data_IF_433479554876
#
_entry.id   IF_433479554876
#
_cell.length_a   1.000
_cell.length_b   1.000
_cell.length_c   1.000
_cell.angle_alpha   90.00
_cell.angle_beta   90.00
_cell.angle_gamma   90.00
#
_symmetry.space_group_name_H-M   'P 1'
#
loop_
_entity.id
_entity.type
_entity.pdbx_description
1 polymer ?
#
# COMPACT_ATOMS: atom_id res chain seq x y z
N UNK A 1 35.05 -24.84 0.16
CA UNK A 1 33.71 -25.01 0.16
C UNK A 1 33.16 -26.33 0.95
N UNK A 2 34.04 -27.36 1.17
CA UNK A 2 33.12 -28.07 2.04
C UNK A 2 32.85 -28.17 3.45
N UNK A 3 32.80 -27.04 3.81
CA UNK A 3 32.48 -26.52 5.36
C UNK A 3 31.01 -26.27 5.25
N UNK A 4 30.45 -25.56 4.44
CA UNK A 4 28.81 -24.89 3.87
C UNK A 4 28.27 -26.33 4.12
N UNK A 5 28.64 -27.45 3.52
CA UNK A 5 28.07 -28.43 2.87
C UNK A 5 27.75 -29.36 4.39
N UNK A 6 28.57 -29.31 5.02
CA UNK A 6 28.51 -30.09 6.11
C UNK A 6 27.87 -29.53 7.20
N UNK A 7 27.83 -27.84 7.35
CA UNK A 7 26.77 -27.27 8.04
C UNK A 7 25.67 -27.02 7.73
N UNK A 8 24.72 -27.47 6.49
CA UNK A 8 23.96 -27.54 5.76
C UNK A 8 23.10 -28.86 6.06
N UNK A 9 23.88 -30.33 6.08
CA UNK A 9 23.47 -31.72 6.84
C UNK A 9 23.29 -31.03 8.13
N UNK A 10 23.79 -30.62 8.66
CA UNK A 10 24.00 -31.09 9.98
C UNK A 10 22.40 -29.99 10.85
N UNK A 11 22.43 -29.06 10.04
CA UNK A 11 21.12 -27.81 10.22
C UNK A 11 19.80 -28.72 10.02
N UNK A 12 19.33 -29.63 8.83
CA UNK A 12 18.64 -30.23 8.36
C UNK A 12 18.64 -31.38 9.13
N UNK A 13 19.26 -31.83 10.23
CA UNK A 13 19.13 -32.94 10.42
C UNK A 13 18.53 -32.64 12.17
N UNK A 14 19.20 -31.70 12.50
CA UNK A 14 18.59 -31.00 13.76
C UNK A 14 16.72 -30.84 13.62
N UNK A 15 16.49 -29.83 12.34
CA UNK A 15 15.46 -29.68 12.15
C UNK A 15 14.37 -30.93 11.65
N UNK A 16 14.61 -32.07 11.40
CA UNK A 16 14.12 -32.88 11.24
C UNK A 16 13.89 -33.81 12.84
N UNK A 17 14.70 -33.69 13.49
CA UNK A 17 14.72 -34.41 15.01
C UNK A 17 13.43 -33.50 15.32
N UNK A 18 13.79 -32.02 15.22
CA UNK A 18 13.18 -31.02 15.71
C UNK A 18 10.92 -31.19 15.78
N UNK A 19 11.41 -31.25 14.24
CA UNK A 19 9.55 -31.70 13.90
C UNK A 19 9.31 -32.32 14.19
N UNK A 20 10.25 -34.09 14.26
CA UNK A 20 9.91 -35.15 14.63
C UNK A 20 9.22 -35.25 16.02
N UNK A 21 9.86 -34.73 17.14
CA UNK A 21 9.63 -34.73 18.38
C UNK A 21 8.33 -33.93 18.61
N UNK A 22 8.21 -32.62 18.13
CA UNK A 22 7.09 -31.72 17.91
C UNK A 22 5.45 -32.27 17.71
N UNK A 23 5.25 -33.49 16.87
CA UNK A 23 4.50 -34.08 16.28
C UNK A 23 4.16 -34.95 17.33
N UNK A 24 5.15 -35.80 18.04
CA UNK A 24 5.32 -37.16 19.18
C UNK A 24 4.68 -36.70 20.21
N UNK A 25 5.42 -35.21 20.45
CA UNK A 25 4.97 -34.61 22.06
C UNK A 25 3.67 -33.99 21.82
N UNK A 26 3.01 -33.81 20.87
CA UNK A 26 1.67 -33.04 20.60
C UNK A 26 1.05 -33.56 20.39
N UNK A 27 1.42 -35.60 19.84
CA UNK A 27 0.29 -36.82 19.85
C UNK A 27 -0.01 -37.18 21.63
N UNK A 28 1.44 -37.41 21.85
CA UNK A 28 1.39 -38.54 23.25
C UNK A 28 1.73 -37.72 24.40
N UNK A 29 2.13 -36.23 24.31
CA UNK A 29 2.60 -35.67 25.45
C UNK A 29 4.17 -35.97 25.77
N UNK A 30 4.58 -35.27 27.20
CA UNK A 30 5.54 -35.56 27.28
C UNK A 30 6.58 -37.00 28.02
N UNK A 31 5.81 -37.44 29.11
CA UNK A 31 6.09 -38.56 29.49
C UNK A 31 5.71 -40.01 29.01
N UNK A 32 5.00 -39.99 27.83
CA UNK A 32 4.77 -41.01 26.63
C UNK A 32 6.39 -40.88 26.23
N UNK A 33 6.39 -40.20 25.51
CA UNK A 33 7.56 -39.83 24.66
C UNK A 33 8.73 -39.53 24.68
N UNK A 34 10.03 -41.29 24.16
CA UNK A 34 11.24 -41.54 24.51
C UNK A 34 11.83 -40.76 23.05
N UNK A 35 13.65 -41.46 23.81
CA UNK A 35 14.17 -40.15 22.85
C UNK A 35 14.33 -41.73 21.48
N UNK A 36 14.15 -42.68 21.93
CA UNK A 36 13.83 -44.09 20.74
C UNK A 36 12.76 -43.82 19.92
N UNK A 37 11.60 -43.63 20.32
CA UNK A 37 10.64 -43.29 19.78
C UNK A 37 10.77 -42.48 18.66
N UNK A 38 11.48 -40.94 18.88
CA UNK A 38 11.96 -40.14 18.40
C UNK A 38 12.84 -40.38 17.36
N UNK A 39 13.74 -41.43 17.38
CA UNK A 39 14.40 -41.88 16.51
C UNK A 39 14.36 -42.67 15.55
N UNK A 40 13.09 -43.46 16.03
CA UNK A 40 12.83 -44.29 15.18
C UNK A 40 11.75 -43.76 13.79
N UNK A 41 11.11 -42.87 14.53
CA UNK A 41 9.82 -41.89 13.56
C UNK A 41 10.67 -40.99 12.57
N UNK A 42 12.18 -40.54 13.19
CA UNK A 42 12.79 -39.79 11.61
C UNK A 42 13.43 -40.26 11.20
N UNK A 43 13.70 -41.50 11.57
CA UNK A 43 14.13 -42.27 10.07
C UNK A 43 15.84 -42.59 10.72
N UNK A 44 16.15 -42.24 12.24
CA UNK A 44 17.88 -42.27 12.28
C UNK A 44 18.10 -42.80 13.29
N UNK A 45 19.58 -43.41 13.56
CA UNK A 45 20.22 -44.32 14.63
C UNK A 45 19.75 -43.15 16.24
N UNK A 46 19.48 -43.82 17.12
CA UNK A 46 19.89 -43.23 18.61
C UNK A 46 20.81 -42.64 18.86
N UNK A 47 22.02 -43.10 18.74
CA UNK A 47 23.27 -42.32 18.95
C UNK A 47 23.21 -41.04 18.34
N UNK A 48 22.59 -41.01 16.76
CA UNK A 48 22.85 -39.48 16.02
C UNK A 48 21.68 -38.53 16.62
N UNK A 49 20.45 -38.93 17.55
CA UNK A 49 19.81 -37.99 18.46
C UNK A 49 20.45 -37.25 19.80
N UNK A 50 21.66 -38.38 19.99
CA UNK A 50 22.28 -37.84 21.38
C UNK A 50 23.37 -36.74 20.98
N UNK A 51 23.78 -36.72 19.68
CA UNK A 51 24.76 -36.14 19.19
C UNK A 51 24.21 -34.54 19.16
N UNK A 52 22.86 -34.05 19.13
CA UNK A 52 22.30 -33.16 18.91
C UNK A 52 21.31 -32.83 20.36
N UNK A 53 21.03 -33.39 21.08
CA UNK A 53 19.85 -33.36 22.13
C UNK A 53 20.79 -34.16 23.06
N UNK A 54 21.20 -34.11 24.65
CA UNK A 54 21.33 -34.81 25.70
C UNK A 54 20.39 -35.66 26.39
N UNK A 55 19.40 -34.96 26.45
CA UNK A 55 18.21 -35.34 27.23
C UNK A 55 16.78 -35.31 26.43
N UNK A 56 15.56 -35.72 26.97
CA UNK A 56 14.34 -35.58 25.79
C UNK A 56 13.77 -34.25 26.63
N UNK A 57 14.24 -33.50 27.58
CA UNK A 57 13.64 -31.94 28.21
C UNK A 57 14.73 -31.03 27.22
N UNK A 58 15.83 -31.28 27.02
CA UNK A 58 16.34 -30.65 26.02
C UNK A 58 15.82 -30.63 24.58
N UNK A 59 15.80 -31.35 24.08
CA UNK A 59 15.25 -31.60 22.93
C UNK A 59 13.32 -31.04 23.13
N UNK A 60 12.60 -31.16 24.31
CA UNK A 60 11.43 -30.52 24.69
C UNK A 60 11.41 -28.80 24.63
N UNK A 61 12.65 -28.14 24.92
CA UNK A 61 12.52 -26.91 24.89
C UNK A 61 12.79 -26.26 23.70
N UNK A 62 14.02 -27.23 23.35
CA UNK A 62 14.48 -26.82 21.84
C UNK A 62 13.58 -26.82 20.48
N UNK A 63 12.39 -27.22 20.58
CA UNK A 63 11.59 -26.82 20.16
C UNK A 63 10.44 -25.56 20.29
N UNK A 64 10.44 -25.18 21.35
CA UNK A 64 9.75 -24.09 21.69
C UNK A 64 10.65 -23.27 21.57
N UNK A 65 12.23 -22.75 21.52
CA UNK A 65 13.09 -21.92 21.72
C UNK A 65 13.29 -21.55 20.70
N UNK A 66 13.73 -22.65 19.21
CA UNK A 66 14.28 -22.37 17.42
C UNK A 66 12.57 -21.81 17.02
N UNK A 67 11.68 -21.87 17.45
CA UNK A 67 10.24 -21.72 16.95
C UNK A 67 10.13 -19.84 17.43
N UNK A 68 10.29 -19.95 18.66
CA UNK A 68 10.05 -18.65 19.16
C UNK A 68 11.23 -17.62 18.33
N UNK A 69 11.68 -18.14 18.98
CA UNK A 69 12.79 -16.77 18.35
C UNK A 69 13.20 -16.25 16.96
N UNK A 70 12.45 -17.77 16.04
CA UNK A 70 12.66 -17.20 14.63
C UNK A 70 11.50 -15.97 14.66
N UNK A 71 10.37 -16.36 14.59
CA UNK A 71 9.00 -15.44 15.25
C UNK A 71 9.50 -14.04 15.75
N UNK A 72 10.21 -13.76 16.38
CA UNK A 72 10.06 -12.80 17.15
C UNK A 72 11.04 -11.90 16.48
N UNK A 73 12.08 -12.56 15.76
CA UNK A 73 13.26 -11.74 14.66
C UNK A 73 12.26 -11.28 13.66
N UNK A 74 11.12 -12.29 13.06
CA UNK A 74 10.36 -11.66 11.68
C UNK A 74 9.38 -10.61 11.98
N UNK A 75 8.97 -10.70 13.40
CA UNK A 75 8.13 -9.98 13.82
C UNK A 75 8.70 -8.08 14.02
N UNK A 76 10.20 -8.39 14.28
CA UNK A 76 10.89 -7.27 14.81
C UNK A 76 11.66 -6.49 13.55
N UNK A 77 12.00 -7.26 12.36
CA UNK A 77 12.17 -6.86 11.27
C UNK A 77 11.03 -5.90 10.51
N UNK A 78 9.67 -6.28 10.17
CA UNK A 78 8.49 -6.02 9.63
C UNK A 78 7.97 -4.84 10.66
N UNK A 79 7.88 -5.13 11.85
CA UNK A 79 7.56 -3.33 12.32
C UNK A 79 8.29 -2.46 11.67
N UNK A 80 9.87 -2.50 11.30
CA UNK A 80 10.47 -1.18 11.21
C UNK A 80 10.50 -0.97 9.70
N UNK A 81 9.69 -0.97 8.99
CA UNK A 81 9.00 -1.36 7.53
C UNK A 81 7.41 -0.18 7.71
N UNK A 82 7.06 -0.80 8.35
CA UNK A 82 5.60 -0.09 8.53
C UNK A 82 4.80 1.04 8.79
N UNK A 83 3.46 1.47 8.27
CA UNK A 83 3.37 3.09 7.95
C UNK A 83 2.50 3.74 9.25
N UNK A 84 1.68 2.83 9.74
CA UNK A 84 1.04 3.17 10.44
C UNK A 84 0.76 1.87 11.83
N UNK A 85 0.00 2.45 13.60
CA UNK A 85 0.51 2.06 14.18
C UNK A 85 -0.50 0.28 14.44
N UNK A 86 -2.02 0.68 13.30
CA UNK A 86 -2.34 -0.16 13.07
C UNK A 86 -2.29 -1.29 12.45
N UNK A 87 -1.41 -0.81 11.66
CA UNK A 87 -0.78 -2.05 10.49
C UNK A 87 0.07 -2.48 11.32
N UNK A 88 1.06 -1.82 12.46
CA UNK A 88 1.74 -2.87 13.30
C UNK A 88 0.82 -4.04 13.95
N UNK A 89 -0.53 -3.42 14.69
CA UNK A 89 -1.28 -4.35 15.56
C UNK A 89 -1.62 -5.44 14.44
N UNK A 90 -1.78 -4.89 13.20
CA UNK A 90 -1.96 -6.53 11.78
C UNK A 90 -1.63 -7.12 11.48
N UNK A 91 0.05 -6.84 11.88
CA UNK A 91 0.88 -6.94 11.24
C UNK A 91 1.85 -8.09 12.46
N UNK A 92 1.30 -7.64 13.64
CA UNK A 92 1.43 -8.88 15.15
C UNK A 92 0.33 -9.95 14.76
N UNK A 93 -0.79 -9.41 14.58
CA UNK A 93 -1.99 -10.63 15.00
C UNK A 93 -2.15 -11.41 13.75
N UNK A 94 -1.93 -10.97 12.53
CA UNK A 94 -1.69 -12.06 11.54
C UNK A 94 -0.47 -13.45 11.23
N UNK A 95 0.72 -12.54 11.49
CA UNK A 95 1.70 -12.82 11.40
C UNK A 95 1.98 -13.98 12.98
N UNK A 96 1.06 -13.51 13.88
CA UNK A 96 1.23 -14.78 14.87
C UNK A 96 0.45 -15.75 14.62
N UNK A 97 -0.64 -15.26 14.11
CA UNK A 97 -1.81 -16.21 14.17
C UNK A 97 -1.47 -17.17 13.38
N UNK A 98 -1.01 -16.98 11.89
CA UNK A 98 -0.32 -17.94 10.84
C UNK A 98 0.58 -18.46 10.74
N UNK A 99 1.80 -17.92 11.68
CA UNK A 99 3.05 -19.10 12.82
C UNK A 99 2.40 -20.08 13.54
N UNK A 100 1.31 -19.95 14.61
CA UNK A 100 0.75 -20.78 15.41
C UNK A 100 -0.29 -22.14 14.63
N UNK A 101 -0.70 -21.43 13.56
CA UNK A 101 -0.99 -22.57 12.29
C UNK A 101 -0.27 -23.42 11.71
N UNK A 102 0.33 -22.76 11.24
CA UNK A 102 1.55 -23.45 10.63
C UNK A 102 2.57 -24.45 12.03
N UNK A 103 2.87 -24.11 12.64
CA UNK A 103 3.30 -24.85 13.92
C UNK A 103 2.32 -25.28 14.86
N UNK A 104 1.43 -25.81 13.99
CA UNK A 104 0.18 -26.32 15.32
C UNK A 104 0.99 -27.50 16.68
N UNK A 105 1.58 -28.19 16.11
CA UNK A 105 2.10 -29.08 17.09
C UNK A 105 3.10 -28.30 17.92
N UNK A 106 3.96 -27.79 17.91
CA UNK A 106 4.02 -26.52 18.66
C UNK A 106 3.54 -25.84 19.41
N UNK A 107 2.08 -25.24 18.79
CA UNK A 107 1.31 -24.49 19.49
C UNK A 107 0.47 -25.35 20.33
N UNK A 108 0.36 -26.48 20.59
CA UNK A 108 -0.61 -27.42 21.36
C UNK A 108 0.43 -28.15 22.56
N UNK A 109 1.96 -27.96 21.98
CA UNK A 109 2.99 -28.39 23.31
C UNK A 109 2.50 -27.27 24.34
N UNK A 110 2.87 -25.75 23.88
CA UNK A 110 2.63 -24.56 23.68
C UNK A 110 1.61 -24.28 24.69
N UNK A 111 0.57 -24.69 24.48
CA UNK A 111 -0.38 -24.43 25.40
C UNK A 111 -0.79 -25.37 26.49
N UNK A 112 -0.55 -26.40 26.49
CA UNK A 112 -0.55 -27.81 27.27
C UNK A 112 0.47 -27.20 28.56
N UNK A 113 1.49 -26.62 28.29
CA UNK A 113 2.54 -25.94 29.12
C UNK A 113 2.41 -24.91 29.73
N UNK A 114 1.12 -23.86 29.39
CA UNK A 114 0.78 -22.78 30.09
C UNK A 114 -0.75 -23.02 30.84
N UNK A 115 -1.29 -23.74 30.04
CA UNK A 115 -2.63 -24.21 30.91
C UNK A 115 -2.53 -25.35 32.15
N UNK A 116 -1.67 -26.50 31.64
CA UNK A 116 -0.92 -27.31 33.11
C UNK A 116 0.31 -27.20 33.40
N UNK A 117 0.50 -26.77 34.76
CA UNK A 117 1.71 -26.51 35.34
C UNK A 117 2.62 -27.58 35.42
N UNK A 118 3.10 -27.86 34.55
CA UNK A 118 4.03 -29.25 33.86
C UNK A 118 5.63 -28.78 34.68
N UNK A 119 6.19 -29.09 35.60
CA UNK A 119 7.59 -28.71 36.16
C UNK A 119 8.24 -28.20 35.31
N UNK A 120 8.10 -28.80 34.26
CA UNK A 120 9.37 -28.33 33.13
C UNK A 120 9.14 -26.85 32.58
N UNK A 121 10.30 -25.89 33.28
CA UNK A 121 10.24 -24.63 33.03
C UNK A 121 11.97 -24.06 32.32
N UNK A 122 11.40 -23.32 31.34
CA UNK A 122 12.75 -22.47 30.49
C UNK A 122 12.73 -21.40 30.52
N UNK A 123 14.05 -20.97 31.17
CA UNK A 123 14.22 -19.39 31.21
C UNK A 123 13.89 -18.53 29.59
N UNK A 124 14.20 -19.41 28.82
CA UNK A 124 14.60 -18.86 27.13
C UNK A 124 12.98 -18.81 26.90
N UNK A 125 12.57 -19.84 27.11
CA UNK A 125 10.73 -19.83 26.75
C UNK A 125 9.95 -18.72 27.08
N UNK A 126 10.42 -18.54 28.88
CA UNK A 126 9.80 -17.35 29.81
C UNK A 126 10.08 -16.12 28.94
N UNK A 127 11.20 -15.90 28.93
CA UNK A 127 12.03 -15.12 28.23
C UNK A 127 11.31 -14.40 26.90
N UNK A 128 11.13 -15.67 25.67
CA UNK A 128 10.21 -14.93 24.90
C UNK A 128 8.71 -14.62 24.68
N UNK A 129 7.94 -15.26 24.93
CA UNK A 129 7.16 -15.11 25.64
C UNK A 129 6.32 -13.66 25.98
N UNK A 130 7.50 -13.42 26.57
CA UNK A 130 7.42 -12.09 27.88
C UNK A 130 7.76 -11.03 26.83
N UNK A 131 8.94 -11.20 25.90
CA UNK A 131 9.17 -10.11 24.42
C UNK A 131 8.11 -10.00 23.84
N UNK A 132 7.30 -11.30 23.57
CA UNK A 132 6.02 -11.07 22.64
C UNK A 132 5.02 -9.99 23.41
N UNK A 133 4.55 -10.28 24.48
CA UNK A 133 3.57 -9.45 24.98
C UNK A 133 4.13 -7.73 25.15
N UNK A 134 5.59 -7.61 25.37
CA UNK A 134 6.19 -6.80 25.26
C UNK A 134 6.03 -5.96 23.78
N UNK A 135 6.46 -6.59 23.16
CA UNK A 135 5.75 -5.99 21.74
C UNK A 135 4.36 -5.63 21.48
N UNK A 136 3.70 -6.15 21.48
CA UNK A 136 1.75 -5.71 21.59
C UNK A 136 1.90 -4.95 22.54
N UNK A 137 2.43 -4.87 23.37
CA UNK A 137 1.86 -3.68 24.92
C UNK A 137 2.49 -2.58 24.17
N UNK A 138 3.45 -2.34 23.77
CA UNK A 138 4.07 -1.42 22.79
C UNK A 138 3.51 -0.25 21.75
N UNK A 139 2.70 -1.69 20.67
CA UNK A 139 2.17 -1.07 19.59
C UNK A 139 0.85 -0.48 20.32
N UNK A 140 0.17 -0.90 21.84
CA UNK A 140 -1.03 -0.56 22.06
C UNK A 140 -0.48 0.58 23.04
N UNK A 141 0.62 1.19 23.73
CA UNK A 141 0.68 1.80 24.23
C UNK A 141 1.12 3.47 22.84
N UNK A 142 1.46 3.08 22.13
CA UNK A 142 1.65 3.76 20.87
C UNK A 142 0.51 4.38 20.38
N UNK A 143 -0.01 3.52 20.47
CA UNK A 143 -1.91 4.06 19.71
C UNK A 143 -2.76 4.48 20.54
N UNK A 144 -2.61 4.62 21.84
CA UNK A 144 -2.43 5.36 22.94
C UNK A 144 -2.41 6.78 22.85
N UNK A 145 -1.23 6.48 22.97
CA UNK A 145 -0.18 8.24 23.00
C UNK A 145 -0.91 9.38 21.92
N UNK A 146 -1.13 8.33 20.58
CA UNK A 146 -1.33 9.32 19.10
C UNK A 146 -3.06 8.90 19.12
N UNK A 147 -3.77 8.71 20.52
CA UNK A 147 -5.20 8.92 20.23
C UNK A 147 -5.67 8.11 19.35
N UNK A 148 -5.10 7.04 18.57
CA UNK A 148 -5.94 6.15 17.52
C UNK A 148 -6.47 4.81 18.28
N UNK A 149 -5.91 4.62 19.35
CA UNK A 149 -6.56 3.53 20.28
C UNK A 149 -7.40 4.80 21.60
N UNK A 150 -8.27 4.01 22.27
CA UNK A 150 -8.99 4.29 23.69
C UNK A 150 -8.41 4.62 24.57
N UNK A 151 -8.64 4.57 25.50
CA UNK A 151 -7.57 4.69 26.53
C UNK A 151 -7.91 3.25 27.52
N UNK A 152 -6.56 2.82 27.13
CA UNK A 152 -6.64 1.00 27.59
C UNK A 152 -5.86 0.39 28.83
N UNK A 153 -6.50 -0.35 29.39
CA UNK A 153 -5.62 -0.97 30.24
C UNK A 153 -4.84 -2.12 29.47
N UNK A 154 -3.60 -1.26 28.90
CA UNK A 154 -2.64 -1.77 28.06
C UNK A 154 -2.02 -3.59 28.51
N UNK A 155 -1.53 -4.02 30.15
CA UNK A 155 -1.24 -5.08 30.34
C UNK A 155 -2.64 -6.18 29.87
N UNK A 156 -3.80 -6.16 30.52
CA UNK A 156 -4.89 -6.40 30.58
C UNK A 156 -5.49 -6.76 28.43
N UNK A 157 -4.91 -5.32 28.11
CA UNK A 157 -5.70 -5.83 26.38
C UNK A 157 -4.86 -6.64 26.35
N UNK A 158 -3.53 -6.30 26.39
CA UNK A 158 -2.26 -7.68 25.50
C UNK A 158 -2.66 -8.69 25.93
N UNK A 159 -3.20 -9.03 27.47
CA UNK A 159 -3.50 -10.58 27.80
C UNK A 159 -4.78 -11.01 26.59
N UNK A 160 -5.97 -9.91 26.63
CA UNK A 160 -7.06 -10.76 25.76
C UNK A 160 -7.07 -10.94 24.38
N UNK A 161 -5.87 -9.82 23.75
CA UNK A 161 -5.56 -10.12 22.07
C UNK A 161 -4.70 -11.23 22.19
N UNK A 162 -3.59 -12.01 23.03
CA UNK A 162 -3.07 -13.12 22.87
C UNK A 162 -4.26 -14.12 23.23
N UNK A 163 -4.60 -14.22 24.35
CA UNK A 163 -6.15 -14.98 24.39
C UNK A 163 -6.58 -14.97 23.38
N UNK A 164 -7.46 -14.32 22.74
CA UNK A 164 -8.26 -14.32 20.89
C UNK A 164 -7.26 -14.94 20.13
N UNK A 165 -6.33 -14.66 20.32
CA UNK A 165 -5.62 -15.38 18.91
C UNK A 165 -5.21 -16.74 19.17
N UNK A 166 -5.08 -17.05 20.52
CA UNK A 166 -4.66 -18.71 20.79
C UNK A 166 -5.96 -19.19 20.74
N UNK A 167 -7.54 -18.67 21.06
CA UNK A 167 -8.27 -18.96 21.04
C UNK A 167 -8.96 -19.65 19.15
N UNK A 168 -8.65 -18.46 18.65
CA UNK A 168 -8.80 -18.64 16.93
C UNK A 168 -8.08 -19.81 16.54
N UNK A 169 -7.05 -20.06 16.90
CA UNK A 169 -5.78 -20.75 16.27
C UNK A 169 -6.33 -22.53 17.15
N UNK A 170 -6.45 -22.52 17.81
CA UNK A 170 -7.55 -23.60 18.18
C UNK A 170 -8.58 -24.08 17.67
N UNK A 171 -9.78 -22.74 17.57
CA UNK A 171 -10.59 -23.57 17.20
C UNK A 171 -10.34 -23.62 14.95
N UNK A 172 -9.42 -23.41 14.87
CA UNK A 172 -8.89 -23.68 13.12
C UNK A 172 -8.25 -25.07 13.58
N UNK A 173 -7.40 -25.51 14.27
CA UNK A 173 -6.83 -26.58 14.54
C UNK A 173 -8.23 -28.35 14.75
N UNK A 174 -8.96 -27.80 15.96
CA UNK A 174 -9.49 -28.95 16.15
C UNK A 174 -10.85 -29.23 15.08
N UNK A 175 -11.22 -28.14 13.94
CA UNK A 175 -12.49 -27.55 13.30
C UNK A 175 -11.60 -28.72 11.61
N UNK A 176 -10.33 -28.99 11.75
CA UNK A 176 -9.82 -29.11 10.44
C UNK A 176 -10.29 -28.64 9.48
N UNK A 177 -9.63 -26.85 9.52
CA UNK A 177 -10.39 -25.98 8.19
C UNK A 177 -9.47 -25.95 7.40
N UNK A 178 -10.31 -26.11 6.17
CA UNK A 178 -9.35 -25.79 4.80
C UNK A 178 -8.52 -23.88 4.81
N UNK A 179 -7.83 -23.79 3.52
CA UNK A 179 -6.90 -22.59 4.11
C UNK A 179 -7.75 -21.55 3.46
N UNK A 180 -8.64 -21.79 2.63
CA UNK A 180 -9.41 -20.48 2.50
C UNK A 180 -10.38 -19.74 3.35
N UNK A 181 -10.53 -20.94 4.14
CA UNK A 181 -11.64 -20.63 5.65
C UNK A 181 -10.50 -20.01 7.16
N UNK A 182 -9.13 -20.60 6.57
CA UNK A 182 -8.03 -19.60 7.83
C UNK A 182 -7.74 -18.53 7.35
N UNK A 183 -7.58 -18.02 6.00
CA UNK A 183 -8.02 -16.42 5.84
C UNK A 183 -8.90 -15.89 6.14
N UNK A 184 -10.02 -16.31 5.61
CA UNK A 184 -11.07 -15.73 6.40
C UNK A 184 -11.28 -15.20 7.71
N UNK A 185 -10.71 -16.34 8.49
CA UNK A 185 -11.00 -16.24 9.63
C UNK A 185 -9.96 -15.32 10.78
N UNK A 186 -8.78 -15.09 9.71
CA UNK A 186 -7.52 -14.13 10.48
C UNK A 186 -7.96 -13.54 10.28
N UNK A 187 -8.63 -12.50 9.05
CA UNK A 187 -9.08 -10.89 9.00
C UNK A 187 -10.54 -10.76 10.01
N UNK A 188 -11.32 -11.66 10.04
CA UNK A 188 -12.30 -11.57 11.31
C UNK A 188 -11.73 -11.11 12.55
N UNK A 189 -11.06 -12.45 12.62
CA UNK A 189 -9.76 -11.87 14.79
C UNK A 189 -9.46 -10.59 14.29
N UNK A 190 -8.68 -10.04 13.04
CA UNK A 190 -8.04 -8.51 13.40
C UNK A 190 -9.05 -7.99 13.72
N UNK A 191 -10.18 -7.54 12.64
CA UNK A 191 -11.33 -6.56 12.89
C UNK A 191 -12.25 -6.66 14.14
N UNK A 192 -12.44 -7.61 14.75
CA UNK A 192 -12.46 -8.00 16.04
C UNK A 192 -11.78 -7.42 17.08
N UNK A 193 -10.71 -7.42 17.12
CA UNK A 193 -9.25 -7.14 18.06
C UNK A 193 -9.92 -5.64 17.61
N UNK A 194 -9.11 -5.34 16.35
CA UNK A 194 -9.29 -3.77 15.87
C UNK A 194 -10.38 -3.01 16.73
N UNK A 195 -11.92 -3.88 16.60
CA UNK A 195 -13.13 -2.83 17.02
C UNK A 195 -12.67 -2.35 18.06
N UNK A 196 -12.24 -3.52 19.17
CA UNK A 196 -12.45 -3.55 20.91
C UNK A 196 -11.30 -2.45 21.18
N UNK A 197 -9.75 -2.12 20.36
CA UNK A 197 -8.92 -1.11 20.63
C UNK A 197 -9.46 0.31 20.44
N UNK A 198 -9.65 0.54 19.21
CA UNK A 198 -10.02 1.74 18.01
C UNK A 198 -10.54 2.59 19.62
N UNK A 199 -10.03 4.26 19.23
CA UNK A 199 -11.05 5.20 20.27
C UNK A 199 -12.54 4.89 19.98
N UNK A 200 -13.11 4.71 20.79
CA UNK A 200 -14.64 5.82 19.94
C UNK A 200 -14.47 7.11 19.61
N UNK A 201 -14.16 7.65 18.16
CA UNK A 201 -14.31 8.31 17.39
C UNK A 201 -15.90 8.53 17.91
N UNK A 202 -15.99 9.56 18.51
CA UNK A 202 -17.22 10.10 18.40
C UNK A 202 -17.79 9.91 16.86
N UNK A 203 -18.92 9.05 17.09
CA UNK A 203 -19.61 8.88 15.72
C UNK A 203 -19.22 8.95 14.66
N UNK A 204 -18.17 8.06 13.86
CA UNK A 204 -17.40 8.49 12.92
C UNK A 204 -18.42 9.13 11.67
N UNK A 205 -17.59 10.76 11.73
CA UNK A 205 -17.85 11.60 11.49
C UNK A 205 -18.98 11.33 9.86
N UNK A 206 -18.26 10.19 9.27
CA UNK A 206 -18.99 9.83 7.83
C UNK A 206 -19.65 8.47 7.69
N UNK A 207 -20.19 8.31 9.05
CA UNK A 207 -20.97 6.79 9.21
C UNK A 207 -22.17 6.63 8.41
N UNK A 208 -22.59 5.92 7.38
CA UNK A 208 -23.59 6.14 6.82
C UNK A 208 -23.16 6.97 5.57
N UNK A 209 -22.32 7.95 5.66
CA UNK A 209 -22.17 8.73 4.60
C UNK A 209 -21.50 8.21 3.08
N UNK A 210 -21.64 8.46 1.88
CA UNK A 210 -21.38 8.61 0.59
C UNK A 210 -20.53 9.39 0.00
N UNK A 211 -19.19 9.32 -0.33
CA UNK A 211 -18.74 10.13 -0.82
C UNK A 211 -18.62 10.14 -2.67
N UNK A 212 -18.69 10.46 -3.46
CA UNK A 212 -18.23 10.51 -5.18
C UNK A 212 -16.79 11.55 -5.16
N UNK A 213 -15.94 10.60 -5.74
CA UNK A 213 -14.65 10.91 -5.92
C UNK A 213 -14.41 10.73 -7.58
N UNK A 214 -13.92 12.22 -8.23
CA UNK A 214 -14.05 11.94 -9.90
C UNK A 214 -13.06 11.98 -10.88
N UNK A 215 -11.72 11.97 -9.63
CA UNK A 215 -10.53 11.55 -10.59
C UNK A 215 -10.24 10.05 -10.48
N UNK A 216 -8.83 9.78 -11.12
CA UNK A 216 -8.71 8.27 -11.24
C UNK A 216 -7.48 7.65 -10.11
N UNK A 217 -7.70 7.14 -9.40
CA UNK A 217 -6.78 6.61 -7.99
C UNK A 217 -5.71 6.62 -8.40
N UNK A 218 -4.43 6.77 -7.87
CA UNK A 218 -2.92 7.08 -7.99
C UNK A 218 -2.46 7.62 -6.34
N UNK A 219 -1.40 8.15 -5.81
CA UNK A 219 -0.89 8.65 -5.08
C UNK A 219 -1.84 9.05 -4.13
N UNK A 220 -3.51 9.61 -4.45
CA UNK A 220 -4.78 9.73 -3.60
C UNK A 220 -4.97 8.21 -2.60
N UNK A 221 -4.58 7.13 -3.01
CA UNK A 221 -4.77 6.22 -2.30
C UNK A 221 -4.58 5.98 -0.48
N UNK A 222 -3.59 6.93 -0.26
CA UNK A 222 -3.93 7.25 0.96
C UNK A 222 -4.58 7.88 2.14
N UNK A 223 -4.72 9.09 0.92
CA UNK A 223 -6.22 9.87 1.51
C UNK A 223 -7.48 9.59 1.37
N UNK A 224 -7.95 8.72 0.33
CA UNK A 224 -9.00 7.97 0.34
C UNK A 224 -9.60 6.74 1.22
N UNK A 225 -7.83 6.24 1.77
CA UNK A 225 -7.96 5.38 2.88
C UNK A 225 -8.51 6.07 4.02
N UNK A 226 -7.93 7.28 4.65
CA UNK A 226 -8.36 8.37 5.78
C UNK A 226 -9.36 8.40 5.36
N UNK A 227 -10.37 8.05 4.30
CA UNK A 227 -11.59 8.75 4.87
C UNK A 227 -12.55 7.48 4.98
N UNK A 228 -12.15 6.23 4.30
CA UNK A 228 -12.57 5.22 4.67
C UNK A 228 -12.53 4.30 5.80
N UNK A 229 -11.22 4.46 6.71
CA UNK A 229 -10.87 4.75 7.96
C UNK A 229 -12.16 5.76 9.10
N UNK A 230 -12.62 6.62 8.76
CA UNK A 230 -13.36 7.31 9.10
C UNK A 230 -14.98 7.16 9.33
N UNK A 231 -15.36 6.07 8.12
CA UNK A 231 -16.32 5.50 8.32
C UNK A 231 -17.51 5.40 6.86
N UNK A 232 -16.59 6.65 5.97
CA UNK A 232 -17.01 6.81 4.57
C UNK A 232 -17.02 5.58 3.88
N UNK A 233 -18.21 5.31 2.90
CA UNK A 233 -18.59 5.02 1.79
C UNK A 233 -17.80 5.50 0.71
N UNK A 234 -16.88 5.11 -0.19
CA UNK A 234 -16.30 5.92 -1.16
C UNK A 234 -16.61 5.67 -2.59
N UNK A 235 -16.82 6.28 -3.32
CA UNK A 235 -17.62 5.74 -4.92
C UNK A 235 -16.08 6.37 -5.53
N UNK A 236 -15.17 5.85 -6.47
CA UNK A 236 -13.87 6.26 -6.94
C UNK A 236 -15.12 6.19 -8.84
N UNK A 237 -14.93 7.24 -9.22
CA UNK A 237 -15.73 7.70 -10.52
C UNK A 237 -14.53 8.00 -11.27
N UNK A 238 -13.69 7.65 -11.90
CA UNK A 238 -13.20 8.41 -12.70
C UNK A 238 -13.83 8.99 -13.85
N UNK A 239 -13.61 10.71 -14.36
CA UNK A 239 -13.95 11.24 -15.41
C UNK A 239 -13.01 11.38 -16.58
N UNK A 240 -11.50 10.94 -16.44
CA UNK A 240 -10.95 10.90 -17.66
C UNK A 240 -10.09 9.11 -17.59
N UNK A 241 -10.08 9.32 -18.85
CA UNK A 241 -9.28 7.64 -19.26
C UNK A 241 -8.06 8.40 -19.94
N UNK A 242 -6.59 8.12 -19.72
CA UNK A 242 -5.50 8.13 -20.90
C UNK A 242 -5.34 7.13 -21.92
N UNK A 243 -5.75 7.39 -23.11
CA UNK A 243 -5.47 6.62 -24.34
C UNK A 243 -4.38 7.03 -25.10
N UNK A 244 -3.74 6.31 -26.15
CA UNK A 244 -2.90 6.20 -27.03
C UNK A 244 -3.26 7.94 -27.98
N UNK A 245 -2.07 8.56 -28.53
CA UNK A 245 -2.37 9.73 -28.97
C UNK A 245 -3.81 9.29 -30.29
N UNK A 246 -3.99 9.92 -30.89
CA UNK A 246 -4.73 10.03 -32.50
C UNK A 246 -3.73 9.38 -33.70
N UNK A 247 -2.45 9.60 -33.46
CA UNK A 247 -1.57 9.03 -33.91
C UNK A 247 -0.29 9.23 -33.41
N UNK A 248 0.24 8.21 -33.77
CA UNK A 248 1.92 7.59 -33.73
C UNK A 248 2.90 8.84 -34.80
N UNK A 249 2.17 8.69 -35.38
CA UNK A 249 3.13 9.30 -36.66
C UNK A 249 4.27 10.15 -36.27
N UNK A 250 4.40 11.05 -35.63
CA UNK A 250 5.15 12.19 -35.16
C UNK A 250 6.07 11.85 -34.44
N UNK A 251 5.50 10.85 -32.93
CA UNK A 251 6.18 10.74 -32.21
C UNK A 251 7.05 8.95 -33.16
N UNK A 252 6.61 8.48 -33.72
CA UNK A 252 7.84 7.44 -34.46
C UNK A 252 8.67 8.17 -35.28
N UNK A 253 8.42 9.37 -35.91
CA UNK A 253 9.17 9.73 -36.55
C UNK A 253 10.48 10.22 -35.84
N UNK A 254 10.11 10.81 -34.85
CA UNK A 254 11.32 11.42 -33.49
C UNK A 254 11.91 10.18 -33.63
N UNK A 255 11.54 9.14 -33.14
CA UNK A 255 12.36 8.15 -32.19
C UNK A 255 12.66 7.50 -33.44
N UNK A 256 12.59 7.11 -35.15
CA UNK A 256 13.29 6.60 -35.55
C UNK A 256 14.26 7.78 -35.92
N UNK A 257 14.38 9.40 -35.90
CA UNK A 257 15.38 10.38 -35.90
C UNK A 257 15.98 10.47 -34.67
N UNK A 258 16.06 9.63 -33.32
CA UNK A 258 16.28 9.76 -32.37
C UNK A 258 17.60 10.49 -31.68
N UNK A 259 18.50 10.14 -32.51
CA UNK A 259 20.15 10.65 -32.44
C UNK A 259 20.11 12.27 -32.75
N UNK A 260 19.26 12.64 -33.43
CA UNK A 260 18.86 14.43 -33.78
C UNK A 260 18.55 15.30 -32.58
N UNK A 261 18.13 14.48 -31.60
CA UNK A 261 17.57 14.92 -30.26
C UNK A 261 18.97 14.89 -29.30
N UNK A 262 19.52 16.21 -28.70
CA UNK A 262 20.17 16.42 -27.37
C UNK A 262 19.56 15.98 -25.82
N UNK A 263 18.35 16.89 -25.91
CA UNK A 263 17.54 17.39 -25.16
C UNK A 263 15.94 16.67 -24.92
N UNK A 264 15.66 15.70 -24.18
CA UNK A 264 13.96 15.49 -24.28
C UNK A 264 13.34 15.90 -22.62
N UNK A 265 12.56 16.87 -22.84
CA UNK A 265 12.16 17.50 -22.11
C UNK A 265 10.36 16.77 -21.71
N UNK A 266 10.10 16.09 -20.57
CA UNK A 266 9.01 15.51 -19.80
C UNK A 266 8.14 16.72 -18.82
N UNK A 267 6.82 17.02 -19.22
CA UNK A 267 6.11 18.00 -18.33
C UNK A 267 4.94 16.92 -18.23
N UNK A 268 4.96 15.70 -18.27
CA UNK A 268 3.93 14.54 -17.18
C UNK A 268 4.45 13.04 -17.15
N UNK A 269 4.12 12.43 -16.03
CA UNK A 269 4.15 11.28 -15.97
C UNK A 269 3.90 10.70 -16.86
N UNK A 270 2.93 10.91 -17.29
CA UNK A 270 1.57 9.96 -18.32
C UNK A 270 2.86 9.61 -19.45
N UNK A 271 3.48 11.36 -19.72
CA UNK A 271 3.99 11.48 -21.20
C UNK A 271 5.16 10.78 -21.25
N UNK A 272 6.17 10.54 -19.83
CA UNK A 272 7.18 9.35 -19.31
C UNK A 272 6.80 8.01 -19.61
N UNK A 273 5.25 7.48 -19.08
CA UNK A 273 5.29 6.23 -19.54
C UNK A 273 4.86 5.91 -20.81
N UNK A 274 4.02 6.65 -21.22
CA UNK A 274 3.76 6.23 -23.02
C UNK A 274 4.72 6.42 -23.61
N UNK A 275 5.86 7.33 -23.74
CA UNK A 275 6.57 7.35 -24.50
C UNK A 275 7.65 6.69 -24.33
N UNK A 276 8.07 5.73 -23.08
CA UNK A 276 9.15 4.97 -22.52
C UNK A 276 8.26 3.58 -23.50
N UNK A 277 6.69 3.40 -23.47
CA UNK A 277 6.15 2.30 -23.76
C UNK A 277 6.37 2.47 -25.65
N UNK A 278 6.32 3.76 -26.34
CA UNK A 278 6.86 3.66 -27.90
C UNK A 278 8.00 3.13 -27.69
N UNK A 279 8.70 3.58 -27.16
CA UNK A 279 10.49 3.65 -27.34
C UNK A 279 11.07 1.93 -27.15
N UNK A 280 10.17 1.27 -26.33
CA UNK A 280 10.45 -0.09 -26.09
C UNK A 280 10.04 -1.06 -27.69
N UNK A 281 8.98 -0.37 -28.27
CA UNK A 281 8.23 -1.01 -29.76
C UNK A 281 9.39 -1.01 -30.39
N UNK A 282 10.51 0.53 -30.44
CA UNK A 282 11.64 0.47 -30.81
C UNK A 282 12.52 -0.28 -30.94
N UNK A 283 12.69 -0.74 -29.52
CA UNK A 283 14.19 -1.25 -28.77
C UNK A 283 15.53 0.07 -28.58
N UNK A 284 14.59 1.31 -28.73
CA UNK A 284 15.42 2.42 -28.33
C UNK A 284 14.94 3.03 -26.95
N UNK A 285 15.01 2.36 -26.16
CA UNK A 285 14.71 2.78 -24.46
C UNK A 285 16.23 2.97 -24.00
N UNK A 286 17.14 2.31 -24.40
CA UNK A 286 18.68 2.50 -23.75
C UNK A 286 19.24 4.04 -24.80
N UNK A 287 18.86 4.30 -26.07
CA UNK A 287 19.17 5.43 -26.19
C UNK A 287 18.47 6.67 -25.67
N UNK A 288 17.42 6.55 -25.19
CA UNK A 288 16.71 7.62 -23.69
C UNK A 288 18.03 7.91 -23.20
N UNK A 289 19.34 7.08 -22.41
CA UNK A 289 20.07 7.10 -21.02
C UNK A 289 20.86 8.14 -21.77
N UNK A 290 21.41 8.57 -22.85
CA UNK A 290 22.20 9.02 -23.46
C UNK A 290 21.99 10.52 -23.47
N UNK A 291 20.68 10.51 -23.26
CA UNK A 291 20.14 12.38 -23.63
C UNK A 291 19.79 12.70 -22.38
N UNK A 292 19.73 14.53 -22.92
CA UNK A 292 20.12 15.34 -21.52
C UNK A 292 18.16 15.28 -21.05
N UNK A 293 17.80 14.63 -19.91
CA UNK A 293 16.03 14.40 -19.95
C UNK A 293 15.91 15.33 -18.59
N UNK A 294 14.74 16.17 -18.77
CA UNK A 294 14.53 17.06 -18.22
C UNK A 294 13.57 17.65 -17.58
N UNK A 295 12.81 16.99 -16.23
CA UNK A 295 11.71 16.76 -15.76
C UNK A 295 11.01 18.05 -14.91
N UNK A 296 10.10 18.08 -15.20
CA UNK A 296 8.88 19.50 -15.08
C UNK A 296 7.91 18.64 -14.44
N UNK A 297 8.28 18.87 -12.88
CA UNK A 297 7.16 18.54 -11.94
C UNK A 297 7.49 17.32 -10.92
N UNK A 298 7.97 17.30 -10.24
CA UNK A 298 7.49 16.53 -8.91
C UNK A 298 7.44 14.76 -9.41
N UNK A 299 6.26 14.71 -9.97
CA UNK A 299 5.40 13.26 -10.28
C UNK A 299 6.38 13.01 -11.45
N UNK A 300 6.49 13.73 -12.57
CA UNK A 300 7.60 13.52 -13.90
C UNK A 300 8.69 13.18 -13.21
N UNK A 301 9.43 13.56 -12.48
CA UNK A 301 10.65 13.77 -11.91
C UNK A 301 10.71 11.92 -11.24
N UNK A 302 9.68 11.54 -10.43
CA UNK A 302 9.05 10.41 -10.00
C UNK A 302 9.61 9.30 -10.48
N UNK A 303 8.82 9.20 -11.86
CA UNK A 303 8.39 8.38 -12.49
C UNK A 303 9.24 8.00 -13.51
N UNK A 304 9.96 9.32 -13.75
CA UNK A 304 11.47 9.15 -14.54
C UNK A 304 12.52 8.11 -13.34
N UNK A 305 13.27 8.31 -12.61
CA UNK A 305 13.93 7.90 -11.43
C UNK A 305 13.17 6.34 -11.32
N UNK A 306 11.85 6.31 -11.01
CA UNK A 306 11.15 4.76 -10.87
C UNK A 306 11.30 3.71 -12.58
N UNK A 307 12.12 4.68 -13.70
CA UNK A 307 12.46 3.80 -14.75
C UNK A 307 13.37 3.94 -14.82
N UNK A 308 14.43 4.00 -13.30
CA UNK A 308 15.99 3.97 -13.90
C UNK A 308 16.58 5.15 -14.89
N UNK A 309 16.07 6.33 -14.85
CA UNK A 309 16.55 6.89 -15.84
C UNK A 309 17.57 8.37 -14.84
N UNK A 310 18.56 8.74 -15.37
CA UNK A 310 19.00 10.47 -14.95
C UNK A 310 18.39 11.33 -15.39
N UNK A 311 18.32 12.00 -14.30
CA UNK A 311 17.46 13.81 -14.41
C UNK A 311 18.64 15.11 -14.86
N UNK A 312 19.30 15.37 -16.18
CA UNK A 312 19.71 16.12 -15.86
C UNK A 312 19.56 17.48 -15.60
N UNK A 313 18.41 18.12 -15.56
CA UNK A 313 17.77 18.96 -15.02
C UNK A 313 16.42 19.53 -14.46
N UNK A 314 16.34 19.92 -13.19
CA UNK A 314 14.67 19.67 -12.62
C UNK A 314 14.97 21.39 -12.75
N UNK A 315 13.89 22.13 -12.87
CA UNK A 315 13.88 23.56 -12.95
C UNK A 315 13.19 23.87 -11.60
N UNK A 316 13.39 24.57 -10.53
CA UNK A 316 13.40 25.20 -9.63
C UNK A 316 12.25 26.30 -9.10
N UNK A 317 12.04 27.02 -10.51
CA UNK A 317 10.77 28.03 -10.80
C UNK A 317 9.41 27.53 -11.44
N UNK A 318 8.38 27.69 -10.44
CA UNK A 318 7.32 27.09 -10.68
C UNK A 318 6.53 27.35 -11.88
N UNK A 319 6.54 29.37 -11.64
CA UNK A 319 5.93 30.11 -12.96
C UNK A 319 6.32 29.39 -14.17
N UNK A 320 5.51 29.74 -15.47
CA UNK A 320 5.34 29.51 -16.89
C UNK A 320 6.52 29.93 -17.13
N UNK A 321 6.60 32.02 -16.87
CA UNK A 321 8.01 32.61 -17.25
C UNK A 321 9.38 31.96 -16.63
N UNK A 322 9.21 31.95 -15.17
CA UNK A 322 10.62 31.37 -14.70
C UNK A 322 10.85 30.24 -14.99
N UNK A 323 9.84 29.28 -15.48
CA UNK A 323 10.71 27.49 -15.82
C UNK A 323 11.39 28.44 -17.17
N UNK A 324 10.66 29.13 -18.15
CA UNK A 324 11.20 28.95 -19.94
C UNK A 324 12.64 29.90 -19.40
N UNK A 325 12.75 30.90 -18.60
CA UNK A 325 13.82 31.46 -18.51
C UNK A 325 15.56 30.06 -18.09
N UNK A 326 14.92 29.51 -16.72
CA UNK A 326 15.49 28.11 -16.79
C UNK A 326 16.20 27.76 -17.66
N UNK A 327 15.02 26.97 -18.73
CA UNK A 327 14.99 26.50 -20.07
C UNK A 327 16.13 26.98 -20.91
N UNK A 328 16.22 28.54 -21.20
CA UNK A 328 16.23 29.20 -22.02
C UNK A 328 18.23 29.40 -21.51
N UNK A 329 18.06 29.07 -20.62
CA UNK A 329 19.60 29.49 -20.18
C UNK A 329 20.79 28.01 -20.06
N UNK A 330 19.48 27.15 -19.88
CA UNK A 330 20.11 25.31 -20.04
C UNK A 330 19.97 25.07 -21.16
N UNK A 331 19.76 25.25 -22.03
CA UNK A 331 19.33 25.16 -23.94
C UNK A 331 19.87 26.03 -24.60
N UNK A 332 21.01 25.55 -25.37
CA UNK A 332 21.68 26.69 -26.46
C UNK A 332 20.55 26.63 -27.36
N UNK A 333 20.95 27.66 -28.21
CA UNK A 333 20.11 28.19 -29.57
C UNK A 333 20.65 27.52 -30.54
N UNK A 334 19.97 27.32 -31.26
CA UNK A 334 19.95 25.91 -32.56
C UNK A 334 19.85 24.22 -32.30
N UNK A 335 19.76 23.74 -30.75
CA UNK A 335 19.27 22.57 -30.58
C UNK A 335 18.37 21.95 -30.56
N UNK A 336 18.15 20.81 -30.97
CA UNK A 336 16.77 19.89 -30.91
C UNK A 336 16.40 19.55 -30.23
N UNK A 337 15.33 19.90 -29.68
CA UNK A 337 14.38 19.53 -28.27
C UNK A 337 12.96 18.41 -29.06
N UNK A 338 13.21 17.44 -28.28
CA UNK A 338 12.10 16.04 -28.03
C UNK A 338 11.31 16.57 -26.77
N UNK A 339 10.10 17.13 -26.84
CA UNK A 339 8.70 17.61 -26.33
C UNK A 339 7.28 16.54 -26.51
N UNK A 340 7.84 15.41 -25.49
CA UNK A 340 6.61 14.50 -25.82
C UNK A 340 5.45 14.71 -24.79
N UNK A 341 4.30 15.04 -24.70
CA UNK A 341 3.30 15.22 -24.03
C UNK A 341 1.84 14.78 -24.64
N UNK A 342 0.95 15.47 -23.60
CA UNK A 342 -0.59 15.07 -24.57
C UNK A 342 -1.09 15.92 -25.54
N UNK A 343 -1.73 14.87 -26.59
CA UNK A 343 -2.28 15.75 -28.02
C UNK A 343 -2.93 17.49 -27.57
N UNK A 344 -3.79 17.30 -26.57
CA UNK A 344 -4.17 18.56 -25.86
C UNK A 344 -3.32 19.79 -25.18
N UNK A 345 -2.10 19.06 -25.16
CA UNK A 345 -0.69 19.48 -24.37
C UNK A 345 -0.72 21.62 -25.45
N UNK A 346 0.03 22.24 -24.01
CA UNK A 346 -0.40 23.74 -25.03
C UNK A 346 1.17 23.98 -25.34
N UNK A 347 1.12 24.88 -26.26
CA UNK A 347 2.52 24.68 -27.32
C UNK A 347 3.62 26.03 -26.65
N UNK A 348 3.06 26.77 -25.59
CA UNK A 348 3.92 27.40 -24.71
C UNK A 348 4.96 27.32 -24.49
N UNK A 349 5.44 26.41 -24.20
CA UNK A 349 7.25 25.59 -24.01
C UNK A 349 8.03 25.61 -25.34
N UNK A 350 7.05 24.96 -26.59
CA UNK A 350 7.85 25.12 -27.40
C UNK A 350 7.67 26.40 -28.31
N UNK A 351 6.78 27.26 -28.04
CA UNK A 351 6.99 28.44 -28.68
C UNK A 351 8.32 29.59 -28.08
N UNK A 352 8.47 29.50 -26.63
CA UNK A 352 8.86 30.35 -26.40
C UNK A 352 10.72 29.69 -26.18
N UNK A 353 11.28 28.71 -26.47
CA UNK A 353 12.14 27.81 -27.03
C UNK A 353 12.78 28.20 -28.01
N UNK A 354 11.16 27.94 -29.09
CA UNK A 354 11.81 28.79 -30.78
C UNK A 354 12.14 29.70 -30.53
N UNK A 355 11.79 30.74 -30.62
CA UNK A 355 11.73 32.29 -30.25
C UNK A 355 13.40 32.78 -29.81
N UNK A 356 13.76 31.42 -28.85
CA UNK A 356 15.52 31.91 -28.66
C UNK A 356 16.40 30.81 -29.86
N UNK A 357 15.84 30.27 -30.83
CA UNK A 357 16.07 29.42 -31.61
C UNK A 357 16.61 28.02 -31.24
N UNK A 358 16.10 27.62 -30.17
CA UNK A 358 15.66 26.14 -30.76
C UNK A 358 14.76 25.53 -31.50
N UNK A 359 14.96 24.69 -31.96
CA UNK A 359 14.25 23.54 -32.57
C UNK A 359 13.12 22.50 -31.68
N UNK A 360 11.83 22.76 -32.00
CA UNK A 360 11.79 22.15 -30.44
C UNK A 360 10.39 21.05 -31.34
N UNK A 361 10.42 19.98 -31.46
CA UNK A 361 9.57 18.90 -31.80
C UNK A 361 8.62 18.30 -30.78
N UNK A 362 7.44 19.05 -30.95
CA UNK A 362 6.04 18.25 -29.79
C UNK A 362 6.33 17.33 -30.17
N UNK A 363 5.67 16.63 -29.89
CA UNK A 363 4.99 14.93 -30.38
C UNK A 363 4.14 14.16 -29.08
N UNK A 364 2.91 13.91 -29.65
CA UNK A 364 1.63 13.63 -28.65
C UNK A 364 2.36 12.13 -28.11
N UNK A 365 1.70 11.79 -27.12
CA UNK A 365 2.14 10.16 -26.73
C UNK A 365 1.22 9.72 -26.05
N UNK A 366 0.16 10.50 -25.65
CA UNK A 366 -1.37 9.98 -25.09
C UNK A 366 -2.10 11.16 -25.27
N UNK A 367 -2.94 10.58 -25.50
CA UNK A 367 -4.69 12.15 -25.11
C UNK A 367 -5.33 11.61 -23.95
N UNK A 368 -6.01 12.66 -23.50
CA UNK A 368 -7.30 12.41 -22.55
C UNK A 368 -8.45 12.00 -23.56
N UNK A 369 -9.22 10.94 -22.74
CA UNK A 369 -10.37 11.07 -23.09
C UNK A 369 -11.27 10.63 -21.96
N UNK A 370 -13.23 10.72 -22.19
CA UNK A 370 -14.21 10.09 -21.28
C UNK A 370 -13.55 8.34 -20.90
N UNK A 371 -13.78 7.96 -19.82
CA UNK A 371 -14.07 6.36 -19.70
C UNK A 371 -15.30 5.79 -20.45
N UNK A 372 -14.70 4.81 -20.93
CA UNK A 372 -16.46 4.17 -21.67
C UNK A 372 -17.10 3.89 -20.62
N UNK A 373 -18.23 3.68 -20.86
CA UNK A 373 -19.29 3.58 -19.59
C UNK A 373 -19.05 1.80 -19.12
N UNK A 374 -18.48 0.89 -20.15
CA UNK A 374 -18.38 -0.36 -19.63
C UNK A 374 -17.04 -0.29 -18.52
N UNK A 375 -16.03 0.54 -18.72
CA UNK A 375 -15.00 0.68 -17.66
C UNK A 375 -15.45 1.43 -16.12
N UNK A 376 -16.81 2.14 -16.13
CA UNK A 376 -17.18 2.55 -14.89
C UNK A 376 -18.42 1.68 -14.76
N UNK A 377 -18.93 1.39 -15.43
CA UNK A 377 -20.83 0.74 -15.02
C UNK A 377 -20.92 0.03 -13.25
N UNK A 378 -20.22 -0.43 -12.58
CA UNK A 378 -20.17 -0.58 -11.36
C UNK A 378 -20.07 0.62 -10.13
N UNK A 379 -19.25 1.75 -11.26
CA UNK A 379 -19.55 2.87 -9.94
C UNK A 379 -20.48 3.82 -10.39
N UNK A 380 -21.17 3.49 -11.77
CA UNK A 380 -22.55 4.26 -12.24
C UNK A 380 -23.69 3.24 -11.70
N UNK A 381 -23.48 1.97 -11.07
CA UNK A 381 -24.32 1.71 -10.61
C UNK A 381 -24.54 1.94 -9.85
N UNK A 382 -23.46 2.06 -8.71
CA UNK A 382 -23.46 2.15 -7.15
C UNK A 382 -23.94 3.77 -7.32
N UNK A 383 -23.56 4.19 -8.29
CA UNK A 383 -24.04 6.27 -8.00
C UNK A 383 -25.47 6.10 -8.09
N UNK A 384 -26.32 4.96 -8.89
CA UNK A 384 -28.13 5.38 -9.05
C UNK A 384 -28.20 4.51 -7.53
N UNK A 385 -27.77 3.60 -6.89
CA UNK A 385 -28.15 3.00 -6.00
C UNK A 385 -28.22 3.09 -4.79
N UNK A 386 -27.20 4.46 -4.92
CA UNK A 386 -26.98 4.89 -2.94
C UNK A 386 -27.35 6.60 -3.11
N UNK A 387 -27.72 7.23 -2.05
CA UNK A 387 -27.43 8.65 -1.62
C UNK A 387 -26.11 8.86 -1.75
N UNK A 388 -25.34 10.01 -2.47
CA UNK A 388 -23.94 10.62 -2.33
C UNK A 388 -24.57 11.78 -1.35
N UNK A 389 -23.65 11.97 -0.70
CA UNK A 389 -23.71 12.67 0.73
C UNK A 389 -22.49 14.29 0.22
N UNK A 390 -21.86 13.90 -0.49
CA UNK A 390 -20.33 14.64 -1.39
C UNK A 390 -19.87 14.36 -2.63
N UNK A 391 -19.80 15.82 -2.89
CA UNK A 391 -19.19 15.32 -4.54
C UNK A 391 -17.88 16.17 -4.49
N UNK A 392 -16.69 15.12 -5.05
CA UNK A 392 -15.11 16.06 -5.11
C UNK A 392 -14.91 16.22 -6.59
N UNK A 393 -14.72 17.13 -6.72
CA UNK A 393 -14.18 18.03 -8.19
C UNK A 393 -12.56 18.40 -7.77
N UNK A 394 -11.25 18.31 -8.86
CA UNK A 394 -10.01 18.51 -9.00
C UNK A 394 -9.76 19.33 -9.84
N UNK A 395 -10.35 19.36 -10.69
CA UNK A 395 -10.73 20.24 -11.84
C UNK A 395 -11.81 20.83 -12.61
N UNK A 396 -11.42 21.36 -13.14
CA UNK A 396 -13.07 22.08 -14.23
C UNK A 396 -13.18 21.29 -14.72
N UNK A 397 -12.61 20.13 -15.82
CA UNK A 397 -12.69 19.24 -16.62
C UNK A 397 -13.41 18.05 -15.72
N UNK A 398 -12.65 17.90 -14.39
CA UNK A 398 -13.34 16.86 -14.03
C UNK A 398 -14.85 17.13 -13.52
N UNK A 399 -14.98 18.27 -13.37
CA UNK A 399 -17.07 18.60 -13.12
C UNK A 399 -17.45 18.36 -14.60
N UNK A 400 -16.97 18.69 -15.84
CA UNK A 400 -17.40 19.02 -17.00
C UNK A 400 -17.52 17.60 -17.64
N UNK A 401 -16.59 16.77 -17.50
CA UNK A 401 -16.82 15.38 -17.78
C UNK A 401 -17.42 14.68 -16.87
N UNK A 402 -17.38 14.88 -15.81
CA UNK A 402 -18.95 14.39 -15.02
C UNK A 402 -20.34 14.48 -15.26
N UNK A 403 -20.67 16.10 -15.62
CA UNK A 403 -21.49 15.87 -16.32
C UNK A 403 -21.62 14.79 -17.87
N UNK A 404 -21.34 15.09 -18.71
CA UNK A 404 -20.84 15.02 -20.49
C UNK A 404 -21.10 13.36 -19.88
N UNK A 405 -20.64 12.43 -18.87
CA UNK A 405 -20.18 10.72 -18.43
C UNK A 405 -22.09 10.63 -18.26
N UNK A 406 -22.37 11.22 -17.67
CA UNK A 406 -23.87 10.96 -17.03
C UNK A 406 -24.59 11.72 -17.97
N UNK A 407 -24.79 11.98 -18.57
CA UNK A 407 -25.92 13.06 -19.54
C UNK A 407 -26.45 13.73 -18.82
N UNK A 408 -26.04 14.71 -17.96
CA UNK A 408 -26.66 15.84 -16.85
C UNK A 408 -27.01 17.01 -17.59
N UNK A 409 -28.34 16.97 -17.97
CA UNK A 409 -28.74 18.44 -18.72
C UNK A 409 -28.89 20.15 -17.51
N UNK A 410 -29.19 19.80 -16.30
CA UNK A 410 -29.54 20.57 -15.66
C UNK A 410 -28.43 20.28 -14.13
N UNK A 411 -27.40 20.95 -14.45
CA UNK A 411 -26.40 20.78 -12.88
C UNK A 411 -27.47 21.39 -11.78
N UNK A 412 -27.87 22.82 -11.89
CA UNK A 412 -27.98 22.83 -10.69
C UNK A 412 -29.41 21.96 -9.87
N UNK A 413 -30.43 21.34 -11.04
CA UNK A 413 -30.98 20.02 -9.98
C UNK A 413 -30.97 19.08 -9.78
N UNK A 414 -29.49 18.13 -10.85
CA UNK A 414 -28.75 17.23 -10.20
C UNK A 414 -27.89 17.44 -8.78
N UNK A 415 -27.39 18.56 -8.37
CA UNK A 415 -26.47 18.83 -7.23
C UNK A 415 -27.85 19.52 -5.75
N UNK A 416 -28.83 19.36 -6.37
CA UNK A 416 -29.90 20.24 -5.40
C UNK A 416 -29.76 19.68 -4.21
N UNK A 417 -29.48 20.17 -2.89
CA UNK A 417 -29.20 19.77 -1.42
C UNK A 417 -27.64 19.26 -1.29
N UNK A 418 -27.16 18.91 -2.21
CA UNK A 418 -25.78 17.68 -2.55
C UNK A 418 -24.74 18.91 -1.84
N UNK A 419 -23.68 18.53 -1.11
CA UNK A 419 -22.74 19.41 -0.82
C UNK A 419 -21.25 18.52 -1.61
N UNK A 420 -20.67 20.08 -2.24
CA UNK A 420 -19.90 19.50 -3.56
C UNK A 420 -18.40 20.03 -2.87
N UNK A 421 -17.48 19.60 -2.87
CA UNK A 421 -15.70 19.63 -2.18
C UNK A 421 -15.13 20.14 -3.55
N UNK A 422 -14.53 20.97 -3.72
CA UNK A 422 -13.27 21.68 -4.59
C UNK A 422 -11.78 21.31 -4.05
N UNK A 423 -11.07 21.18 -5.29
CA UNK A 423 -9.61 21.23 -4.51
C UNK A 423 -9.27 22.51 -4.80
N UNK A 424 -9.42 23.57 -5.21
CA UNK A 424 -9.29 25.10 -5.15
C UNK A 424 -10.17 26.22 -5.93
N UNK A 425 -9.69 27.42 -6.19
CA UNK A 425 -10.46 28.04 -6.68
C UNK A 425 -10.67 28.28 -7.74
N UNK A 426 -9.66 28.21 -8.71
CA UNK A 426 -10.19 28.00 -10.56
C UNK A 426 -10.98 26.71 -10.37
N UNK A 427 -11.40 25.67 -9.66
CA UNK A 427 -12.25 24.63 -9.92
C UNK A 427 -13.85 25.21 -9.20
N UNK A 428 -13.54 25.90 -8.03
CA UNK A 428 -14.87 26.73 -7.52
C UNK A 428 -15.62 27.70 -8.54
N UNK A 429 -14.66 28.46 -9.03
CA UNK A 429 -15.33 29.61 -10.06
C UNK A 429 -15.47 28.81 -11.76
N UNK A 430 -15.49 28.27 -12.15
CA UNK A 430 -15.89 27.22 -12.88
C UNK A 430 -17.30 26.93 -12.31
N UNK A 431 -17.30 26.20 -11.31
CA UNK A 431 -18.56 25.14 -10.83
C UNK A 431 -20.16 26.48 -10.52
N UNK A 432 -18.95 27.45 -9.93
CA UNK A 432 -20.21 28.42 -9.74
C UNK A 432 -20.77 29.47 -10.72
N UNK A 433 -20.42 29.04 -11.73
CA UNK A 433 -20.40 29.46 -13.02
C UNK A 433 -21.90 28.77 -13.65
N UNK A 434 -21.99 27.62 -13.55
CA UNK A 434 -23.45 27.04 -13.24
C UNK A 434 -24.73 26.97 -12.71
N UNK A 435 -24.18 28.41 -11.42
CA UNK A 435 -25.03 28.31 -10.54
C UNK A 435 -25.08 27.66 -9.69
N UNK A 436 -23.69 26.48 -9.13
CA UNK A 436 -23.89 26.03 -8.12
C UNK A 436 -23.06 26.43 -7.08
N UNK A 437 -23.42 26.47 -5.51
CA UNK A 437 -22.72 26.12 -4.12
C UNK A 437 -22.13 25.71 -3.71
N UNK A 438 -20.59 25.65 -3.65
CA UNK A 438 -19.27 24.79 -2.89
C UNK A 438 -19.40 25.13 -2.09
N UNK A 439 -19.45 24.29 -0.50
CA UNK A 439 -19.67 24.39 0.49
C UNK A 439 -18.19 24.27 1.18
N UNK A 440 -17.35 23.25 0.03
CA UNK A 440 -16.07 22.54 0.88
C UNK A 440 -14.66 23.10 -0.13
N UNK A 441 -14.25 24.05 0.21
CA UNK A 441 -12.63 24.04 -0.22
C UNK A 441 -11.37 24.52 0.76
N UNK A 442 -10.17 23.83 0.54
CA UNK A 442 -9.45 23.71 1.48
C UNK A 442 -8.54 25.10 1.32
N UNK A 443 -7.47 25.27 2.18
CA UNK A 443 -6.64 26.77 1.86
C UNK A 443 -5.77 26.48 0.54
N UNK A 444 -5.14 25.36 0.69
CA UNK A 444 -4.04 25.05 0.15
C UNK A 444 -5.11 23.29 -1.00
N UNK A 445 -4.40 24.09 -2.40
CA UNK A 445 -4.84 23.05 -3.66
C UNK A 445 -4.12 21.79 -3.89
N UNK A 446 -4.28 21.22 -2.52
CA UNK A 446 -4.02 19.62 -2.41
C UNK A 446 -4.66 18.92 -2.01
N UNK A 447 -4.99 17.73 -2.35
CA UNK A 447 -5.96 16.51 -2.22
C UNK A 447 -5.71 16.50 -0.56
N UNK A 448 -4.83 16.30 -0.36
CA UNK A 448 -4.82 15.94 1.31
C UNK A 448 -5.51 16.94 1.92
N UNK A 449 -5.15 18.42 1.78
CA UNK A 449 -5.90 19.61 2.35
C UNK A 449 -7.45 19.74 1.96
N UNK A 450 -7.60 18.97 0.76
CA UNK A 450 -9.44 18.68 0.34
C UNK A 450 -9.68 17.83 1.40
N UNK A 451 -8.78 16.66 1.55
CA UNK A 451 -9.48 15.60 2.73
C UNK A 451 -9.49 15.92 3.76
N UNK A 452 -8.76 17.05 4.66
CA UNK A 452 -8.67 17.53 6.26
C UNK A 452 -9.75 18.53 6.43
N UNK A 453 -10.44 19.39 5.00
CA UNK A 453 -11.60 20.06 4.45
C UNK A 453 -12.62 19.16 4.57
N UNK A 454 -13.13 18.09 3.94
CA UNK A 454 -13.88 17.38 4.23
C UNK A 454 -14.16 16.72 5.75
N UNK A 455 -13.29 16.12 6.30
CA UNK A 455 -13.18 15.59 7.63
C UNK A 455 -13.64 17.15 9.02
N UNK A 456 -13.13 18.20 8.56
CA UNK A 456 -13.67 19.33 9.03
C UNK A 456 -14.96 19.80 8.76
N UNK A 457 -15.20 19.38 8.03
CA UNK A 457 -17.16 20.38 7.19
C UNK A 457 -18.27 18.94 8.16
N UNK A 458 -17.92 17.90 8.31
CA UNK A 458 -18.71 16.68 9.15
C UNK A 458 -18.04 17.09 10.48
N UNK A 459 -16.76 17.11 10.95
CA UNK A 459 -16.97 17.37 12.57
C UNK A 459 -17.71 18.64 13.71
N UNK A 460 -17.68 19.58 12.22
CA UNK A 460 -18.74 21.06 12.82
C UNK A 460 -20.14 20.32 12.83
N UNK A 461 -20.37 19.69 12.16
CA UNK A 461 -21.65 19.37 12.47
C UNK A 461 -22.62 18.15 13.70
#
# INVERSE_FOLDING_TARGET
>A
MISTENQNTKVDKRNLIIDTAAQLFSEFGFHEVNMEMVASRAGIAKGTIYNYFKSKEELYFAISESRLTKLISELERKFKEQVSVLDDLKGFTIHLFMFLIKYKDFFLIFQRTRLKKQPLKSKTLETNIARLKEMLSNILKEGVEKKIFKNLNICFTSDMILGMIYSAVLRNINRDIHDEVVIKEREELFNFIKDSVIANVSSNPFDGKTILITRSMGQSEENVGRLIELGAEVINLPTLKIVPPNSWFECDNAIKNFNEYEYVIFTSQNAVEWFLKRLELFEKTDELKSKKIIAIGSKTEKKIIENSFEIFFKPQKFSSEGLVDELKNLIPSGQKVLLPQSEIGNDFIKNELEKFGSKVDRVPVYNVDLPELEDVADQIKLLNEREIDVFVFTSPSTFDNFLRLLKIDSPQEFFKGKTIAVIGPTTRKHIESFGLNIQIEPENSTFENLTEAIIKFYEKK
#
